data_IF_319195155783
#
_entry.id   IF_319195155783
#
_cell.length_a   1.000
_cell.length_b   1.000
_cell.length_c   1.000
_cell.angle_alpha   90.00
_cell.angle_beta   90.00
_cell.angle_gamma   90.00
#
_symmetry.space_group_name_H-M   'P 1'
#
loop_
_entity.id
_entity.type
_entity.pdbx_description
1 polymer ?
#
# COMPACT_ATOMS: atom_id res chain seq x y z
N UNK A 1 3.67 13.56 19.77
CA UNK A 1 2.48 13.69 19.36
C UNK A 1 1.47 14.15 20.42
N UNK A 2 1.49 13.03 21.68
CA UNK A 2 0.42 13.51 22.48
C UNK A 2 0.40 14.57 23.99
N UNK A 3 1.92 14.94 23.69
CA UNK A 3 2.22 15.99 24.78
C UNK A 3 1.36 17.05 24.60
N UNK A 4 0.99 17.85 23.77
CA UNK A 4 0.30 19.26 23.73
C UNK A 4 -1.51 19.01 23.44
N UNK A 5 -1.85 17.65 23.56
CA UNK A 5 -3.50 17.24 23.13
C UNK A 5 -4.23 17.45 24.23
N UNK A 6 -5.19 18.01 24.18
CA UNK A 6 -6.06 18.62 25.26
C UNK A 6 -7.19 17.99 25.26
N UNK A 7 -8.51 18.04 25.83
CA UNK A 7 -9.40 17.42 25.89
C UNK A 7 -10.59 17.56 24.83
N UNK A 8 -10.18 18.75 23.93
CA UNK A 8 -10.51 19.07 22.92
C UNK A 8 -10.46 18.52 21.73
N UNK A 9 -9.33 18.02 21.52
CA UNK A 9 -8.71 17.12 20.54
C UNK A 9 -9.21 15.61 20.83
N UNK A 10 -8.97 14.96 19.57
CA UNK A 10 -9.07 13.67 19.16
C UNK A 10 -7.85 12.74 19.19
N UNK A 11 -8.41 11.43 19.46
CA UNK A 11 -6.98 10.71 19.26
C UNK A 11 -7.50 9.25 18.54
N UNK A 12 -6.99 8.80 17.43
CA UNK A 12 -7.26 7.48 16.60
C UNK A 12 -6.96 6.17 17.28
N UNK A 13 -7.02 5.34 17.60
CA UNK A 13 -5.82 4.27 18.05
C UNK A 13 -6.78 2.96 17.64
N UNK A 14 -5.82 2.09 16.82
CA UNK A 14 -6.12 0.56 17.22
C UNK A 14 -6.75 -0.19 18.20
N UNK A 15 -7.43 -1.15 18.72
CA UNK A 15 -7.70 -1.23 19.66
C UNK A 15 -6.83 -3.16 19.05
N UNK A 16 -6.60 -3.21 18.16
CA UNK A 16 -5.97 -4.70 17.98
C UNK A 16 -4.74 -4.77 17.96
N UNK A 17 -3.98 -3.62 18.26
CA UNK A 17 -2.67 -3.13 18.81
C UNK A 17 -2.45 -2.80 20.63
N UNK A 18 -1.74 -3.72 21.11
CA UNK A 18 -2.06 -3.53 22.74
C UNK A 18 -1.38 -2.21 23.03
N UNK A 19 -0.12 -1.89 22.28
CA UNK A 19 1.13 -0.81 22.39
C UNK A 19 0.14 0.88 22.11
N UNK A 20 -0.62 0.39 20.56
CA UNK A 20 -1.67 1.69 20.43
C UNK A 20 -2.96 2.24 21.46
N UNK A 21 -3.91 0.76 21.71
CA UNK A 21 -4.36 1.06 22.52
C UNK A 21 -3.98 1.60 24.31
N UNK A 22 -3.00 1.15 24.30
CA UNK A 22 -2.28 1.16 25.74
C UNK A 22 -1.66 2.86 26.40
N UNK A 23 -2.30 3.56 24.61
CA UNK A 23 -1.65 5.03 24.65
C UNK A 23 -2.69 5.64 25.08
N UNK A 24 -3.98 5.48 25.27
CA UNK A 24 -5.26 6.18 25.77
C UNK A 24 -4.95 6.86 27.02
N UNK A 25 -3.84 5.78 27.91
CA UNK A 25 -3.90 6.15 29.51
C UNK A 25 -2.76 7.32 29.46
N UNK A 26 -2.39 7.75 27.98
CA UNK A 26 -1.03 8.45 28.17
C UNK A 26 -1.41 10.04 27.26
N UNK A 27 -2.38 10.28 27.45
CA UNK A 27 -3.53 11.37 26.48
C UNK A 27 -4.52 11.93 27.47
N UNK A 28 -4.71 13.58 27.34
CA UNK A 28 -6.22 13.87 27.82
C UNK A 28 -6.83 14.02 26.16
N UNK A 29 -6.58 13.55 25.59
CA UNK A 29 -7.84 13.39 24.00
C UNK A 29 -8.57 12.61 24.27
N UNK A 30 -9.95 12.95 23.24
CA UNK A 30 -11.05 12.18 23.42
C UNK A 30 -10.58 11.06 22.35
N UNK A 31 -10.40 9.78 23.26
CA UNK A 31 -9.77 8.47 22.59
C UNK A 31 -11.23 7.28 21.58
N UNK A 32 -11.05 7.39 20.20
CA UNK A 32 -12.03 6.66 19.20
C UNK A 32 -10.99 5.21 19.01
N UNK A 33 -11.64 4.65 19.54
CA UNK A 33 -10.87 3.18 18.89
C UNK A 33 -11.24 2.66 17.57
N UNK A 34 -10.68 1.88 16.92
CA UNK A 34 -10.86 0.82 15.95
C UNK A 34 -10.50 -0.38 15.62
N UNK A 35 -10.95 -1.37 15.20
CA UNK A 35 -10.75 -2.95 15.03
C UNK A 35 -11.59 -3.61 13.65
N UNK A 36 -10.30 -4.49 13.41
CA UNK A 36 -11.14 -5.43 12.21
C UNK A 36 -11.69 -6.48 13.04
N UNK A 37 -11.21 -6.47 14.30
CA UNK A 37 -11.32 -8.36 14.62
C UNK A 37 -12.33 -8.52 15.84
N UNK A 38 -12.78 -7.19 16.63
CA UNK A 38 -13.50 -7.25 17.52
C UNK A 38 -14.80 -6.03 17.16
N UNK A 39 -15.89 -6.48 17.94
CA UNK A 39 -17.02 -5.65 18.11
C UNK A 39 -16.40 -4.53 19.41
N UNK A 40 -16.81 -3.14 18.99
CA UNK A 40 -16.37 -2.59 19.87
C UNK A 40 -17.71 -1.48 20.68
N UNK A 41 -18.04 -1.08 22.13
CA UNK A 41 -19.11 -0.57 22.48
C UNK A 41 -19.12 1.15 22.34
N UNK A 42 -17.54 1.60 21.84
CA UNK A 42 -17.71 3.05 20.70
C UNK A 42 -16.35 2.58 20.07
N UNK A 43 -16.56 3.04 18.91
CA UNK A 43 -15.20 3.25 18.17
C UNK A 43 -16.10 2.85 16.67
N UNK A 44 -14.87 2.20 15.58
CA UNK A 44 -15.23 1.78 14.44
C UNK A 44 -14.98 0.54 14.41
N UNK A 45 -15.54 -0.40 13.85
CA UNK A 45 -15.62 -1.49 14.01
C UNK A 45 -16.04 -2.78 12.61
N UNK A 46 -15.38 -4.12 12.39
CA UNK A 46 -16.04 -5.20 11.79
C UNK A 46 -17.05 -5.60 12.31
N UNK A 47 -18.33 -5.69 11.73
CA UNK A 47 -19.44 -6.46 12.67
C UNK A 47 -19.98 -7.34 11.08
N UNK A 48 -20.20 -8.46 11.34
CA UNK A 48 -20.75 -9.21 10.41
C UNK A 48 -20.54 -8.77 8.59
N UNK A 49 -19.21 -8.49 8.75
CA UNK A 49 -18.47 -7.83 7.14
C UNK A 49 -18.85 -6.81 7.06
N UNK A 50 -20.16 -5.91 8.28
CA UNK A 50 -20.15 -4.30 7.66
C UNK A 50 -18.94 -3.62 8.54
N UNK A 51 -18.81 -2.44 7.93
CA UNK A 51 -18.15 -1.55 8.71
C UNK A 51 -19.06 -0.27 9.28
N UNK A 52 -18.77 -0.29 10.99
CA UNK A 52 -19.92 0.50 11.63
C UNK A 52 -19.30 1.29 12.34
N UNK A 53 -19.92 2.08 12.79
CA UNK A 53 -19.53 3.45 13.30
C UNK A 53 -20.16 3.55 14.44
N UNK A 54 -19.89 3.94 15.51
CA UNK A 54 -20.70 4.42 17.57
C UNK A 54 -19.91 5.23 17.42
N UNK A 55 -20.29 6.47 18.05
CA UNK A 55 -19.69 7.51 18.55
C UNK A 55 -20.53 7.61 20.20
N UNK A 56 -19.31 7.66 21.57
CA UNK A 56 -20.74 8.01 22.73
C UNK A 56 -21.78 8.48 23.01
N UNK A 57 -21.89 9.34 22.03
CA UNK A 57 -23.44 10.05 21.75
C UNK A 57 -24.04 9.77 20.86
N UNK A 58 -23.45 9.09 20.29
CA UNK A 58 -24.34 8.49 18.89
C UNK A 58 -24.91 7.28 19.06
N UNK A 59 -26.06 7.24 17.64
CA UNK A 59 -26.70 5.79 17.49
C UNK A 59 -25.84 5.18 16.40
N UNK A 60 -25.88 4.05 16.30
CA UNK A 60 -24.72 3.16 15.84
C UNK A 60 -25.44 2.76 14.27
N UNK A 61 -24.42 3.26 13.51
CA UNK A 61 -24.41 3.68 11.78
C UNK A 61 -23.94 2.25 11.18
N UNK A 62 -24.21 1.92 10.43
CA UNK A 62 -23.43 1.11 9.51
C UNK A 62 -23.38 2.10 8.16
N UNK A 63 -21.87 1.98 7.73
CA UNK A 63 -21.72 2.72 6.79
C UNK A 63 -21.36 2.20 5.57
N UNK A 64 -20.79 1.41 5.06
CA UNK A 64 -21.22 -0.14 4.12
C UNK A 64 -20.63 -1.39 4.42
N UNK A 65 -20.74 -2.29 2.96
CA UNK A 65 -19.75 -3.06 3.80
C UNK A 65 -17.98 -3.49 3.42
N UNK A 66 -17.60 -4.10 3.50
CA UNK A 66 -16.15 -4.01 3.32
C UNK A 66 -15.61 -4.93 2.34
N UNK A 67 -16.02 -5.69 1.83
CA UNK A 67 -16.33 -5.99 0.36
C UNK A 67 -17.06 -5.10 -1.02
N UNK A 68 -17.41 -4.03 -0.28
CA UNK A 68 -17.94 -2.63 -1.10
C UNK A 68 -16.58 -2.06 -1.80
N UNK A 69 -15.51 -1.97 -0.90
CA UNK A 69 -14.46 -1.31 -1.13
C UNK A 69 -13.19 -1.29 -2.29
N UNK A 70 -13.07 -0.45 -2.94
CA UNK A 70 -12.49 -1.34 -4.09
C UNK A 70 -10.83 -1.69 -3.51
N UNK A 71 -10.55 -0.93 -2.46
CA UNK A 71 -9.30 -1.80 -2.10
C UNK A 71 -9.16 -2.25 -1.20
N UNK A 72 -8.98 -3.65 -1.90
CA UNK A 72 -8.86 -4.97 -1.14
C UNK A 72 -7.60 -5.34 0.13
N UNK A 73 -7.71 -5.86 1.18
CA UNK A 73 -6.73 -6.03 1.84
C UNK A 73 -7.28 -5.38 3.49
N UNK A 74 -6.90 -6.28 4.58
CA UNK A 74 -7.03 -5.99 6.44
C UNK A 74 -7.08 -4.18 6.42
N UNK A 75 -5.23 -3.92 6.01
CA UNK A 75 -4.93 -2.59 6.21
C UNK A 75 -5.81 -1.67 5.05
N UNK A 76 -6.57 -1.92 4.13
CA UNK A 76 -6.92 -0.98 4.42
C UNK A 76 -8.23 -0.86 4.37
N UNK A 77 -9.31 -1.58 4.71
CA UNK A 77 -10.24 -2.11 6.09
C UNK A 77 -9.79 -0.94 7.02
N UNK A 78 -9.07 -1.56 7.74
CA UNK A 78 -8.90 -0.53 8.94
C UNK A 78 -8.11 1.31 8.51
N UNK A 79 -7.55 1.37 7.52
CA UNK A 79 -7.60 2.55 6.85
C UNK A 79 -8.49 2.92 6.55
N UNK A 80 -9.93 2.32 5.96
CA UNK A 80 -11.27 2.80 5.82
C UNK A 80 -11.89 3.28 7.49
N UNK A 81 -11.63 2.84 8.23
CA UNK A 81 -11.94 2.66 9.60
C UNK A 81 -11.59 3.98 10.17
N UNK A 82 -10.49 4.33 10.40
CA UNK A 82 -9.57 5.68 10.54
C UNK A 82 -10.22 7.01 9.92
N UNK A 83 -10.25 6.62 8.59
CA UNK A 83 -11.16 7.35 7.50
C UNK A 83 -12.66 7.87 8.26
N UNK A 84 -13.46 7.01 8.41
CA UNK A 84 -14.53 6.74 9.02
C UNK A 84 -14.63 7.53 10.39
N UNK A 85 -13.45 7.40 11.05
CA UNK A 85 -13.32 8.11 12.33
C UNK A 85 -13.65 9.46 12.48
N UNK A 86 -12.92 9.65 11.50
CA UNK A 86 -12.35 11.07 11.72
C UNK A 86 -13.56 11.75 10.90
N UNK A 87 -14.40 11.27 9.88
CA UNK A 87 -15.52 11.70 9.67
C UNK A 87 -16.53 12.04 10.34
N UNK A 88 -17.17 11.03 11.46
CA UNK A 88 -17.73 10.83 12.07
C UNK A 88 -17.47 12.00 13.19
N UNK A 89 -16.34 12.26 13.67
CA UNK A 89 -15.93 13.20 14.59
C UNK A 89 -16.63 14.27 14.05
N UNK A 90 -16.13 14.84 12.81
CA UNK A 90 -16.39 16.32 12.33
C UNK A 90 -17.99 16.29 11.62
N UNK A 91 -18.94 15.39 12.29
CA UNK A 91 -20.44 15.38 11.79
C UNK A 91 -21.07 14.93 10.18
N UNK A 92 -20.09 14.58 9.25
CA UNK A 92 -20.02 13.88 8.04
C UNK A 92 -21.17 13.29 7.85
N UNK A 93 -21.88 13.32 6.35
CA UNK A 93 -23.43 12.52 6.71
C UNK A 93 -22.40 11.69 5.73
N UNK A 94 -23.81 10.04 6.45
CA UNK A 94 -22.88 8.96 6.73
C UNK A 94 -22.96 8.39 5.32
N UNK A 95 -24.02 8.71 4.34
CA UNK A 95 -24.25 8.52 2.80
C UNK A 95 -23.53 8.79 1.64
N UNK A 96 -22.68 10.36 1.80
CA UNK A 96 -21.36 10.77 1.50
C UNK A 96 -20.11 9.98 1.60
N UNK A 97 -20.23 9.79 2.81
CA UNK A 97 -18.48 8.84 3.60
C UNK A 97 -18.86 7.71 3.07
N UNK A 98 -19.72 6.84 2.71
CA UNK A 98 -19.78 5.69 2.21
C UNK A 98 -19.80 5.58 0.62
N UNK A 99 -20.57 6.51 -0.04
CA UNK A 99 -20.32 6.56 -1.36
C UNK A 99 -18.50 7.25 -2.07
N UNK A 100 -17.93 8.05 -0.60
CA UNK A 100 -16.41 7.90 -1.20
C UNK A 100 -16.05 6.89 -0.85
N UNK A 101 -15.99 5.69 0.10
CA UNK A 101 -15.16 5.13 0.56
C UNK A 101 -15.66 3.86 -0.79
N UNK A 102 -16.92 3.93 -1.49
CA UNK A 102 -17.21 3.02 -2.48
C UNK A 102 -15.90 3.23 -3.32
N UNK A 103 -16.65 4.65 -3.93
CA UNK A 103 -15.54 5.13 -5.17
C UNK A 103 -14.00 5.39 -4.60
N UNK A 104 -13.71 5.33 -4.01
CA UNK A 104 -12.33 5.53 -3.55
C UNK A 104 -11.45 4.52 -4.58
N UNK A 105 -10.58 4.31 -5.36
CA UNK A 105 -9.72 3.59 -5.85
C UNK A 105 -8.61 3.47 -5.78
N UNK A 106 -8.19 3.86 -4.38
CA UNK A 106 -6.82 3.87 -3.94
C UNK A 106 -5.85 5.19 -4.01
N UNK A 107 -4.50 5.37 -3.86
CA UNK A 107 -3.96 6.10 -3.80
C UNK A 107 -3.00 5.72 -4.88
N UNK A 108 -3.10 7.45 -5.87
CA UNK A 108 -1.79 6.96 -7.23
C UNK A 108 -0.67 6.89 -6.49
N UNK A 109 0.29 6.42 -6.95
CA UNK A 109 1.31 5.68 -6.61
C UNK A 109 1.97 4.70 -5.79
N UNK A 110 0.42 4.10 -4.71
CA UNK A 110 0.72 3.12 -3.95
C UNK A 110 0.24 2.29 -3.89
N UNK A 111 0.98 0.24 -4.66
CA UNK A 111 -0.26 -0.59 -5.51
C UNK A 111 -0.99 0.35 -6.25
N UNK A 112 -0.84 1.06 -7.20
CA UNK A 112 -1.81 1.51 -8.16
C UNK A 112 -1.90 0.57 -9.35
N UNK A 113 -3.05 -0.07 -9.48
CA UNK A 113 -3.46 -0.60 -10.43
C UNK A 113 -3.30 0.08 -12.20
N UNK A 114 -2.36 0.06 -12.73
CA UNK A 114 -2.16 0.46 -14.13
C UNK A 114 -2.94 0.34 -15.38
N UNK A 115 -3.31 -1.50 -15.45
CA UNK A 115 -3.77 -1.98 -16.10
C UNK A 115 -3.28 -2.96 -16.28
N UNK A 116 -3.87 -4.40 -17.57
CA UNK A 116 -3.49 -5.82 -17.88
C UNK A 116 -3.60 -5.60 -19.16
N UNK A 117 -2.60 -6.54 -19.61
CA UNK A 117 -2.24 -6.82 -21.19
C UNK A 117 -2.18 -8.61 -21.17
N UNK A 118 -2.56 -9.35 -22.02
CA UNK A 118 -2.04 -11.15 -22.14
C UNK A 118 -1.71 -11.50 -20.59
N UNK A 119 -2.69 -11.54 -19.92
CA UNK A 119 -2.52 -11.77 -18.34
C UNK A 119 -1.48 -11.46 -17.11
N UNK A 120 -1.11 -10.51 -17.51
CA UNK A 120 -0.20 -9.41 -17.20
C UNK A 120 -0.51 -8.44 -16.27
N UNK A 121 -0.37 -7.94 -15.20
CA UNK A 121 -0.74 -6.78 -14.39
C UNK A 121 0.40 -6.06 -14.56
N UNK A 122 0.38 -4.41 -14.09
CA UNK A 122 0.99 -3.59 -14.24
C UNK A 122 0.43 -3.45 -12.68
N UNK A 123 1.72 -2.67 -11.87
CA UNK A 123 0.92 -2.09 -10.18
C UNK A 123 2.02 -1.39 -10.09
N UNK A 124 1.87 -0.11 -10.05
CA UNK A 124 2.73 1.09 -9.76
C UNK A 124 2.62 1.38 -8.04
N UNK A 125 3.94 1.17 -7.20
CA UNK A 125 3.76 1.11 -6.17
C UNK A 125 5.32 2.18 -5.44
N UNK A 126 5.55 2.93 -6.70
CA UNK A 126 6.61 4.05 -6.96
C UNK A 126 6.77 4.89 -5.12
N UNK A 127 5.70 4.82 -4.16
CA UNK A 127 5.93 5.43 -2.82
C UNK A 127 6.51 4.99 -2.41
N UNK A 128 6.88 3.33 -2.75
CA UNK A 128 7.34 2.22 -1.48
C UNK A 128 9.01 3.01 -1.86
N UNK A 129 9.29 4.33 -0.97
CA UNK A 129 10.72 4.53 -0.66
C UNK A 129 11.67 4.10 0.56
N UNK A 130 11.46 2.67 1.09
CA UNK A 130 11.80 2.20 2.32
C UNK A 130 11.50 0.82 2.16
N UNK A 131 12.31 0.05 2.66
CA UNK A 131 12.15 -1.22 2.79
C UNK A 131 10.76 -2.12 3.46
N UNK A 132 10.29 -1.01 4.91
CA UNK A 132 9.10 -1.92 4.97
C UNK A 132 7.81 -1.28 4.15
N UNK A 133 8.12 0.20 3.21
CA UNK A 133 6.72 -0.36 1.98
C UNK A 133 6.77 -1.78 1.41
N UNK A 134 8.19 -1.65 0.56
CA UNK A 134 8.30 -2.54 -0.29
C UNK A 134 7.75 -4.04 0.72
N UNK A 135 8.08 -4.35 1.62
CA UNK A 135 7.51 -5.61 2.40
C UNK A 135 6.02 -5.60 2.44
N UNK A 136 5.61 -4.67 2.78
CA UNK A 136 3.87 -4.56 2.52
C UNK A 136 3.26 -4.93 1.47
N UNK A 137 3.77 -3.99 0.73
CA UNK A 137 4.06 -4.56 -1.04
C UNK A 137 3.76 -5.72 -0.95
N UNK A 138 4.90 -6.34 -1.00
CA UNK A 138 5.28 -7.79 -1.05
C UNK A 138 4.21 -9.15 -0.71
N UNK A 139 3.69 -8.65 0.64
CA UNK A 139 2.68 -8.99 1.22
C UNK A 139 1.35 -8.99 0.82
N UNK A 140 0.69 -7.90 0.15
CA UNK A 140 -0.25 -7.36 -0.65
C UNK A 140 -0.70 -8.09 -1.97
N UNK A 141 0.45 -8.80 -2.64
CA UNK A 141 0.52 -9.31 -3.84
C UNK A 141 0.72 -11.28 -3.97
N UNK A 142 -0.40 -11.40 -4.97
CA UNK A 142 -0.01 -13.06 -4.11
C UNK A 142 1.14 -13.42 -5.21
N UNK A 143 1.66 -14.73 -5.85
CA UNK A 143 2.67 -15.30 -6.25
C UNK A 143 2.90 -14.49 -7.41
N UNK A 144 4.52 -14.82 -7.77
CA UNK A 144 4.41 -14.25 -9.66
C UNK A 144 4.58 -12.99 -10.11
N UNK A 145 5.54 -12.58 -8.92
CA UNK A 145 6.12 -11.36 -9.20
C UNK A 145 7.07 -10.94 -9.96
N UNK A 146 7.40 -10.31 -10.71
CA UNK A 146 8.40 -9.90 -11.83
C UNK A 146 8.50 -8.26 -10.92
N UNK A 147 9.62 -8.03 -9.81
CA UNK A 147 9.92 -6.97 -9.09
C UNK A 147 10.65 -6.02 -9.74
N UNK A 148 10.42 -4.83 -9.84
CA UNK A 148 11.39 -3.50 -10.40
C UNK A 148 11.52 -2.94 -9.18
N UNK A 149 13.23 -2.83 -8.67
CA UNK A 149 13.65 -2.17 -7.40
C UNK A 149 14.84 -1.90 -7.32
N UNK A 150 14.80 -0.86 -7.00
CA UNK A 150 16.01 0.04 -6.93
C UNK A 150 16.30 1.76 -6.95
N UNK A 151 17.39 2.28 -6.87
CA UNK A 151 17.28 3.96 -7.22
C UNK A 151 18.17 4.75 -5.98
N UNK A 152 18.33 5.61 -5.43
CA UNK A 152 19.21 5.63 -4.15
C UNK A 152 19.06 5.49 -3.35
N UNK A 153 19.62 4.20 -2.95
CA UNK A 153 19.90 3.80 -0.93
C UNK A 153 19.43 4.95 -0.02
N UNK A 154 18.80 4.77 1.19
CA UNK A 154 18.82 5.28 2.16
C UNK A 154 19.24 4.39 3.70
N UNK A 155 20.19 3.63 3.34
CA UNK A 155 20.45 2.35 4.14
C UNK A 155 19.69 1.12 4.48
N UNK A 156 18.98 0.98 4.01
CA UNK A 156 18.11 0.11 3.79
C UNK A 156 18.61 -1.19 3.87
N UNK A 157 18.10 -2.43 4.93
CA UNK A 157 18.77 -3.43 5.25
C UNK A 157 17.50 -4.85 4.35
N UNK A 158 18.19 -5.03 3.24
CA UNK A 158 17.33 -5.75 1.85
C UNK A 158 17.20 -7.02 2.44
N UNK A 159 18.28 -7.51 3.97
CA UNK A 159 17.64 -8.96 4.15
C UNK A 159 16.72 -9.56 5.11
N UNK A 160 15.71 -8.01 5.42
CA UNK A 160 14.34 -8.16 5.64
C UNK A 160 13.40 -8.44 4.80
N UNK A 161 13.68 -8.73 3.85
CA UNK A 161 12.86 -9.08 2.77
C UNK A 161 13.09 -10.77 1.79
N UNK A 162 14.55 -11.31 2.60
CA UNK A 162 14.59 -12.29 2.00
C UNK A 162 13.54 -13.24 1.71
N UNK A 163 12.91 -13.62 3.65
CA UNK A 163 11.58 -14.66 2.72
C UNK A 163 10.52 -14.42 1.47
N UNK A 164 10.05 -13.17 1.40
CA UNK A 164 8.70 -13.03 0.37
C UNK A 164 9.29 -12.71 -0.69
N UNK A 165 10.75 -12.48 -0.72
CA UNK A 165 11.46 -12.73 -1.89
C UNK A 165 11.39 -14.17 -2.71
N UNK A 166 12.05 -14.99 -2.17
CA UNK A 166 12.24 -16.39 -2.13
C UNK A 166 10.45 -17.02 -2.39
N UNK A 167 9.83 -16.64 -1.97
CA UNK A 167 8.16 -17.00 -1.73
C UNK A 167 7.67 -16.37 -3.02
N UNK A 168 7.48 -15.13 -3.19
CA UNK A 168 7.05 -14.41 -4.45
C UNK A 168 7.61 -13.87 -5.37
N UNK A 169 8.45 -13.44 -5.62
CA UNK A 169 9.44 -12.80 -6.31
C UNK A 169 10.00 -14.03 -7.52
N UNK A 170 9.47 -14.41 -8.92
CA UNK A 170 10.04 -14.67 -10.45
C UNK A 170 11.61 -14.18 -10.66
N UNK A 171 11.58 -12.80 -10.40
CA UNK A 171 12.38 -12.26 -11.48
C UNK A 171 12.28 -10.39 -10.49
N UNK A 172 14.16 -10.61 -10.53
CA UNK A 172 14.48 -9.19 -9.81
C UNK A 172 14.99 -8.51 -10.81
N UNK A 173 14.20 -7.23 -11.11
CA UNK A 173 14.54 -6.31 -12.14
C UNK A 173 15.36 -5.31 -11.05
N UNK A 174 16.46 -4.73 -11.58
CA UNK A 174 17.37 -4.05 -10.65
C UNK A 174 17.99 -2.62 -11.36
N UNK A 175 17.44 -1.48 -10.68
CA UNK A 175 17.75 -0.45 -11.44
C UNK A 175 18.44 0.58 -10.06
N UNK A 176 19.28 1.68 -10.64
CA UNK A 176 19.32 2.74 -10.00
C UNK A 176 20.68 2.42 -9.11
N UNK A 177 21.29 3.83 -8.29
CA UNK A 177 22.71 3.36 -7.76
C UNK A 177 22.69 2.48 -6.66
N UNK A 178 21.49 2.17 -6.03
CA UNK A 178 21.91 0.99 -5.21
C UNK A 178 22.18 -0.09 -5.88
N UNK A 179 21.77 -0.67 -7.38
CA UNK A 179 21.76 -1.99 -7.67
C UNK A 179 22.75 -2.98 -7.38
N UNK A 180 24.06 -3.20 -6.91
CA UNK A 180 25.08 -3.56 -6.77
C UNK A 180 24.83 -4.55 -5.45
N UNK A 181 24.18 -2.98 -4.49
CA UNK A 181 23.95 -3.94 -2.48
C UNK A 181 22.51 -4.68 -2.78
N UNK A 182 21.80 -4.38 -3.57
CA UNK A 182 20.52 -4.89 -4.19
C UNK A 182 20.55 -6.22 -4.69
N UNK A 183 21.61 -6.43 -5.50
CA UNK A 183 22.10 -7.41 -6.41
C UNK A 183 22.54 -8.59 -5.12
N UNK A 184 23.14 -8.15 -4.22
CA UNK A 184 24.74 -8.57 -3.36
C UNK A 184 23.25 -9.51 -2.47
N UNK A 185 22.39 -8.67 -1.97
CA UNK A 185 21.57 -8.96 -1.02
C UNK A 185 20.53 -9.72 -1.34
N UNK A 186 19.86 -9.79 -2.68
CA UNK A 186 18.71 -10.92 -3.18
C UNK A 186 18.84 -11.62 -4.35
N UNK A 187 20.22 -11.46 -4.92
CA UNK A 187 20.32 -11.97 -6.24
C UNK A 187 19.98 -13.29 -6.02
N UNK A 188 20.48 -14.32 -4.72
CA UNK A 188 20.89 -15.53 -4.89
C UNK A 188 19.55 -16.25 -4.15
N UNK A 189 18.37 -15.06 -4.53
CA UNK A 189 16.83 -15.99 -3.91
C UNK A 189 16.06 -15.71 -4.87
N UNK A 190 15.98 -14.87 -6.19
CA UNK A 190 15.28 -14.80 -7.21
C UNK A 190 16.65 -14.67 -8.16
N UNK A 191 16.14 -14.52 -9.70
CA UNK A 191 16.62 -14.25 -10.85
C UNK A 191 16.87 -13.03 -11.03
N UNK A 192 18.27 -12.19 -10.53
CA UNK A 192 18.42 -10.76 -10.67
C UNK A 192 18.57 -10.54 -12.84
N UNK A 193 18.39 -9.09 -12.73
CA UNK A 193 18.40 -8.42 -14.43
C UNK A 193 18.76 -7.21 -13.86
N UNK A 194 19.80 -6.35 -14.80
CA UNK A 194 20.21 -5.22 -14.27
C UNK A 194 19.43 -4.46 -15.61
N UNK A 195 18.58 -3.50 -15.06
CA UNK A 195 18.29 -2.61 -16.42
C UNK A 195 18.59 -0.82 -16.24
N UNK A 196 18.87 -0.32 -17.22
CA UNK A 196 19.64 0.86 -17.15
C UNK A 196 18.65 1.59 -17.10
N UNK A 197 17.72 1.94 -17.60
CA UNK A 197 16.65 3.39 -17.57
C UNK A 197 15.19 2.25 -17.31
N UNK A 198 14.09 3.41 -16.55
CA UNK A 198 12.63 2.65 -16.47
C UNK A 198 12.05 1.72 -17.42
N UNK A 199 12.66 2.37 -19.01
CA UNK A 199 12.16 1.65 -20.03
C UNK A 199 12.51 0.70 -20.75
N UNK A 200 13.82 0.54 -20.42
CA UNK A 200 14.15 -0.75 -20.05
C UNK A 200 13.91 -2.08 -19.21
N UNK A 201 13.53 -1.40 -17.93
CA UNK A 201 13.32 -2.28 -17.01
C UNK A 201 11.79 -2.83 -16.95
N UNK A 202 10.99 -1.69 -17.28
CA UNK A 202 9.60 -2.57 -18.00
C UNK A 202 9.46 -2.85 -18.94
N UNK A 203 10.15 -3.19 -20.14
CA UNK A 203 9.75 -4.07 -21.21
C UNK A 203 10.93 -5.17 -20.66
N UNK A 204 11.61 -5.40 -20.00
CA UNK A 204 12.42 -6.64 -19.77
C UNK A 204 11.93 -7.14 -18.82
N UNK A 205 10.50 -6.28 -17.53
CA UNK A 205 10.19 -7.16 -16.76
C UNK A 205 8.87 -7.84 -17.45
N UNK A 206 7.97 -7.31 -18.54
CA UNK A 206 7.14 -7.79 -19.60
C UNK A 206 7.56 -9.34 -20.91
N UNK A 207 8.57 -9.03 -20.92
CA UNK A 207 9.30 -10.31 -21.36
C UNK A 207 9.55 -11.50 -20.93
N UNK A 208 9.94 -11.00 -19.02
CA UNK A 208 10.25 -12.15 -18.42
C UNK A 208 8.77 -12.34 -17.89
N UNK A 209 7.92 -11.92 -17.84
CA UNK A 209 7.13 -12.54 -17.17
C UNK A 209 5.82 -13.16 -17.89
N UNK A 210 4.83 -14.59 -17.09
CA UNK A 210 3.90 -14.90 -17.67
C UNK A 210 2.44 -14.80 -17.49
N UNK A 211 1.69 -14.77 -18.08
CA UNK A 211 0.07 -15.19 -17.79
C UNK A 211 0.06 -15.23 -16.33
N UNK A 212 -0.85 -14.60 -15.80
CA UNK A 212 -0.96 -14.37 -13.90
C UNK A 212 -0.27 -13.65 -13.52
N UNK A 213 1.04 -13.16 -14.12
CA UNK A 213 2.17 -13.04 -13.06
C UNK A 213 1.90 -11.41 -12.91
N UNK A 214 2.75 -10.22 -12.12
CA UNK A 214 2.75 -9.17 -11.64
C UNK A 214 4.24 -8.44 -11.80
N UNK A 215 3.96 -7.08 -12.41
CA UNK A 215 4.85 -6.61 -12.88
C UNK A 215 4.61 -5.33 -11.78
N UNK A 216 5.36 -5.18 -11.06
CA UNK A 216 5.21 -4.41 -9.56
C UNK A 216 7.02 -3.68 -9.67
N UNK A 217 6.61 -2.06 -10.03
CA UNK A 217 7.66 -1.25 -9.43
C UNK A 217 7.17 -0.75 -8.21
N UNK A 218 8.08 -1.37 -6.81
CA UNK A 218 7.94 -0.94 -5.74
C UNK A 218 9.89 -1.13 -5.28
N UNK A 219 10.00 0.21 -5.19
CA UNK A 219 11.97 0.66 -5.29
C UNK A 219 12.50 0.48 -4.07
N UNK A 220 12.16 0.48 -2.90
CA UNK A 220 12.56 0.47 -1.63
C UNK A 220 13.56 1.96 -2.03
N UNK A 221 13.86 2.85 -2.55
CA UNK A 221 14.84 3.32 -2.55
C UNK A 221 14.21 4.87 -3.06
N UNK A 222 14.68 5.78 -2.59
CA UNK A 222 14.09 7.30 -3.32
C UNK A 222 14.33 7.37 -5.21
N UNK A 223 14.17 7.98 -5.63
CA UNK A 223 14.33 8.09 -7.09
C UNK A 223 14.63 9.40 -7.50
N UNK A 224 15.95 10.19 -6.44
CA UNK A 224 16.49 11.37 -6.25
C UNK A 224 17.83 10.61 -7.47
N UNK A 225 18.32 10.06 -8.16
CA UNK A 225 19.07 9.23 -8.72
C UNK A 225 19.15 9.54 -9.93
N UNK A 226 18.18 8.99 -10.25
CA UNK A 226 17.57 8.81 -12.07
C UNK A 226 15.99 9.81 -12.34
N UNK A 227 15.47 9.96 -11.43
CA UNK A 227 14.13 11.22 -11.45
C UNK A 227 14.38 12.43 -10.90
N UNK A 228 13.19 12.98 -10.91
CA UNK A 228 13.69 14.61 -10.31
C UNK A 228 12.43 14.24 -9.11
N UNK A 229 11.25 13.55 -8.71
CA UNK A 229 10.60 13.15 -7.86
C UNK A 229 10.23 11.32 -7.94
N UNK A 230 9.54 11.10 -6.95
CA UNK A 230 8.66 9.90 -6.76
C UNK A 230 7.89 9.55 -7.73
N UNK A 231 6.84 10.65 -7.98
CA UNK A 231 6.02 11.44 -9.02
C UNK A 231 6.09 10.89 -10.11
N UNK A 232 7.30 11.57 -10.82
CA UNK A 232 8.08 11.30 -12.25
C UNK A 232 7.87 10.14 -12.07
N UNK A 233 8.89 9.40 -11.14
CA UNK A 233 9.25 7.78 -11.61
C UNK A 233 8.21 7.29 -12.08
N UNK A 234 6.81 6.64 -11.29
CA UNK A 234 5.94 6.43 -11.49
C UNK A 234 4.86 6.48 -12.35
N UNK A 235 5.08 8.20 -13.12
CA UNK A 235 4.52 8.42 -14.34
C UNK A 235 4.98 8.00 -15.46
N UNK A 236 6.37 8.30 -15.06
CA UNK A 236 7.23 7.01 -16.66
C UNK A 236 7.00 5.82 -16.68
N UNK A 237 6.87 5.13 -15.17
CA UNK A 237 6.35 3.59 -15.22
C UNK A 237 4.71 3.42 -15.61
N UNK A 238 4.44 4.16 -15.57
CA UNK A 238 2.81 3.69 -16.32
C UNK A 238 2.58 4.10 -17.79
N UNK A 239 3.32 5.30 -17.84
CA UNK A 239 3.54 5.77 -19.80
C UNK A 239 3.80 4.25 -20.55
N UNK A 240 5.07 3.68 -19.72
CA UNK A 240 5.71 2.73 -20.49
C UNK A 240 4.60 1.50 -20.62
N UNK A 241 3.91 1.13 -19.52
CA UNK A 241 2.97 0.12 -19.16
C UNK A 241 2.02 0.22 -20.45
N UNK A 242 1.40 1.53 -20.26
CA UNK A 242 0.04 2.16 -21.05
C UNK A 242 0.73 1.55 -22.66
N UNK A 243 1.88 2.13 -23.12
CA UNK A 243 2.46 1.81 -24.28
C UNK A 243 2.41 0.47 -24.35
N UNK A 244 2.87 -0.51 -23.94
CA UNK A 244 2.70 -2.28 -24.22
C UNK A 244 1.48 -2.52 -24.06
N UNK A 245 0.53 -2.13 -22.88
CA UNK A 245 -0.81 -2.50 -23.10
C UNK A 245 -1.16 -2.37 -24.13
N UNK A 246 -1.13 -0.70 -24.91
CA UNK A 246 -2.30 -0.31 -26.28
C UNK A 246 -1.57 -1.49 -27.69
N UNK A 247 -0.08 -1.60 -27.58
CA UNK A 247 0.61 -2.31 -28.33
C UNK A 247 0.21 -3.52 -28.58
N UNK A 248 -0.30 -4.23 -27.43
CA UNK A 248 -0.76 -5.86 -27.50
C UNK A 248 -2.11 -6.08 -27.26
N UNK A 249 -2.76 -4.75 -27.18
CA UNK A 249 -4.70 -4.84 -27.50
C UNK A 249 -4.76 -5.66 -28.83
N UNK A 250 -4.79 -6.04 -29.51
CA UNK A 250 -5.03 -6.65 -30.78
C UNK A 250 -5.29 -8.07 -30.68
#
# INVERSE_FOLDING_TARGET
>A
IFANQTNEDWIILNADDSLASGCVSRTQAKALLFSSSQILDNGVYLEDGNIVAKLPDKEKAVICKSDELKIPGRHNIENAMVAIAISMIYDSDIDDVAEVLRNFSGIENALEFVGEVNGVKFINDTKATNIVSLKAALESINDGIVLIIGGRDKGNDYTQIIPLVKDKVKHLVIIGESADKIEDALGCYSHPHRARTMDDAVRMSFELAGKGDTILLSPACASFDMFRDYTERGRIFKEIAQRIIKSHAK
#
